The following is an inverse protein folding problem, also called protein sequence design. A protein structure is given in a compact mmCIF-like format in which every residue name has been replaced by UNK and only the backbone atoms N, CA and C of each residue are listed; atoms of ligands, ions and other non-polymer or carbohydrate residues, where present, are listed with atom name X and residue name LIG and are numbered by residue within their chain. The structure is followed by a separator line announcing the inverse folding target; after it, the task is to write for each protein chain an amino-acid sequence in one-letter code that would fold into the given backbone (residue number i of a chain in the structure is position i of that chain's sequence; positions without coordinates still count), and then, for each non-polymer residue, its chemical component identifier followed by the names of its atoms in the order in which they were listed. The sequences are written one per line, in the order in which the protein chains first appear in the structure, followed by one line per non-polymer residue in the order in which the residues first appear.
data_IF_320337039824
#
_entry.id   IF_320337039824
#
_cell.length_a   1.000
_cell.length_b   1.000
_cell.length_c   1.000
_cell.angle_alpha   90.00
_cell.angle_beta   90.00
_cell.angle_gamma   90.00
#
_symmetry.space_group_name_H-M   'P 1'
#
loop_
_entity.id
_entity.type
_entity.pdbx_description
1 polymer ?
#
# COMPACT_ATOMS: atom_id res chain seq x y z
N UNK A 1 0.52 -1.60 -11.67
CA UNK A 1 -0.49 -2.37 -10.58
C UNK A 1 -0.69 -3.61 -11.21
N UNK A 2 -0.66 -3.53 -12.47
CA UNK A 2 -1.43 -4.58 -12.83
C UNK A 2 -0.51 -5.59 -13.38
N UNK A 3 0.91 -5.45 -13.44
CA UNK A 3 2.00 -6.11 -13.44
C UNK A 3 2.19 -7.09 -12.19
N UNK A 4 1.79 -6.23 -10.79
CA UNK A 4 1.78 -7.11 -9.71
C UNK A 4 0.72 -8.09 -9.64
N UNK A 5 -0.27 -7.75 -9.92
CA UNK A 5 -1.89 -8.60 -9.74
C UNK A 5 -1.39 -9.93 -9.74
N UNK A 6 -0.16 -10.00 -11.23
CA UNK A 6 -0.35 -11.43 -11.73
C UNK A 6 0.73 -12.31 -11.11
N UNK A 7 1.71 -11.28 -10.62
CA UNK A 7 2.74 -12.44 -10.18
C UNK A 7 3.22 -12.49 -8.89
N UNK A 8 2.35 -11.66 -7.76
CA UNK A 8 2.59 -11.29 -6.27
C UNK A 8 2.03 -12.47 -5.45
N UNK A 9 0.83 -13.70 -6.06
CA UNK A 9 1.09 -14.71 -5.64
C UNK A 9 2.15 -15.68 -5.49
N UNK A 10 2.92 -15.41 -6.87
CA UNK A 10 3.75 -16.63 -7.41
C UNK A 10 4.81 -16.56 -6.40
N UNK A 11 5.28 -15.11 -6.13
CA UNK A 11 6.27 -14.85 -5.67
C UNK A 11 5.68 -14.65 -4.22
N UNK A 12 4.96 -14.99 -3.36
CA UNK A 12 4.32 -15.27 -2.21
C UNK A 12 4.80 -16.88 -1.73
N UNK A 13 3.97 -17.82 -2.54
CA UNK A 13 4.96 -19.10 -2.68
C UNK A 13 6.21 -19.59 -2.79
N UNK A 14 7.16 -18.71 -3.47
CA UNK A 14 8.20 -18.94 -3.76
C UNK A 14 9.13 -18.88 -2.31
N UNK A 15 8.29 -17.31 -1.75
CA UNK A 15 9.09 -16.76 -1.01
C UNK A 15 9.11 -18.20 0.64
N UNK A 16 7.66 -18.60 0.79
CA UNK A 16 6.93 -19.90 1.59
C UNK A 16 8.54 -20.80 1.11
N UNK A 17 8.43 -21.04 -0.13
CA UNK A 17 9.75 -22.41 -0.66
C UNK A 17 11.14 -22.63 -0.28
N UNK A 18 11.33 -21.01 -0.82
CA UNK A 18 13.12 -20.41 -0.47
C UNK A 18 13.35 -19.63 0.30
N UNK A 19 12.96 -18.96 1.15
CA UNK A 19 13.14 -18.39 1.84
C UNK A 19 12.52 -16.42 2.00
N UNK A 20 12.37 -15.84 2.58
CA UNK A 20 11.76 -14.47 2.73
C UNK A 20 13.31 -13.39 2.16
N UNK A 21 14.44 -13.81 2.47
CA UNK A 21 15.86 -13.08 2.14
C UNK A 21 16.00 -12.86 0.66
N UNK A 22 16.29 -14.46 0.24
CA UNK A 22 16.31 -14.49 -1.28
C UNK A 22 15.59 -13.82 -2.53
N UNK A 23 13.77 -13.84 -1.70
CA UNK A 23 13.00 -13.21 -2.68
C UNK A 23 12.78 -11.44 -2.62
N UNK A 24 13.37 -11.18 -1.33
CA UNK A 24 13.64 -9.77 -0.98
C UNK A 24 14.58 -9.11 -1.95
N UNK A 25 15.89 -9.90 -2.06
CA UNK A 25 16.73 -9.30 -3.01
C UNK A 25 16.90 -9.54 -4.11
N UNK A 26 16.21 -10.29 -4.79
CA UNK A 26 15.92 -10.31 -6.08
C UNK A 26 14.46 -9.34 -6.85
N UNK A 27 13.84 -8.88 -5.67
CA UNK A 27 13.11 -7.94 -5.89
C UNK A 27 14.09 -6.63 -5.98
N UNK A 28 14.60 -6.45 -4.94
CA UNK A 28 15.55 -5.08 -5.03
C UNK A 28 16.44 -5.04 -6.60
N UNK A 29 17.21 -6.40 -7.11
CA UNK A 29 18.12 -6.00 -8.19
C UNK A 29 16.95 -6.36 -9.73
N UNK A 30 15.46 -6.72 -9.30
CA UNK A 30 14.76 -6.60 -10.22
C UNK A 30 14.65 -4.59 -10.45
N UNK A 31 14.22 -4.29 -9.33
CA UNK A 31 14.07 -2.76 -9.29
C UNK A 31 15.03 -2.30 -10.02
N UNK A 32 16.56 -2.51 -9.67
CA UNK A 32 17.59 -2.01 -10.01
C UNK A 32 17.81 -1.65 -11.64
N UNK A 33 17.77 -3.12 -12.03
CA UNK A 33 17.73 -2.75 -13.78
C UNK A 33 16.51 -2.61 -14.25
N UNK A 34 15.04 -2.68 -14.03
CA UNK A 34 14.04 -2.53 -14.82
C UNK A 34 13.60 -0.87 -14.82
N UNK A 35 14.19 -0.45 -13.51
CA UNK A 35 13.86 1.17 -13.65
C UNK A 35 15.01 1.78 -13.88
N UNK A 36 15.81 1.33 -14.16
CA UNK A 36 17.39 1.88 -15.47
C UNK A 36 17.01 1.83 -16.62
N UNK A 37 16.29 0.77 -17.48
CA UNK A 37 16.12 0.79 -18.44
C UNK A 37 14.74 1.27 -18.64
N UNK A 38 14.04 1.58 -17.59
CA UNK A 38 12.77 2.58 -17.95
C UNK A 38 13.45 3.81 -18.10
N UNK A 39 14.39 4.36 -17.25
CA UNK A 39 15.30 5.57 -17.55
C UNK A 39 15.69 6.03 -19.10
N UNK A 40 15.90 4.71 -19.67
CA UNK A 40 16.71 4.53 -21.30
C UNK A 40 15.57 4.54 -22.11
N UNK A 41 14.25 4.28 -21.56
CA UNK A 41 13.27 4.48 -22.86
C UNK A 41 12.82 5.73 -23.56
N UNK A 42 13.05 5.82 -25.25
CA UNK A 42 12.37 6.45 -25.84
C UNK A 42 11.18 6.20 -26.39
N UNK A 43 10.42 5.11 -26.38
CA UNK A 43 9.19 4.77 -27.32
C UNK A 43 8.07 4.16 -25.83
N UNK A 44 7.26 4.73 -26.09
CA UNK A 44 5.51 4.76 -24.93
C UNK A 44 6.11 2.98 -24.84
N UNK A 45 5.77 1.98 -25.88
CA UNK A 45 6.03 0.62 -25.69
C UNK A 45 6.83 -0.07 -24.85
N UNK A 46 8.17 0.53 -24.67
CA UNK A 46 9.52 0.36 -24.29
C UNK A 46 8.91 0.75 -22.41
N UNK A 47 8.58 2.00 -22.19
CA UNK A 47 8.27 2.25 -21.00
C UNK A 47 7.27 1.76 -20.39
N UNK A 48 6.42 1.36 -21.31
CA UNK A 48 4.68 0.16 -20.44
C UNK A 48 5.55 -1.21 -20.63
N UNK A 49 6.23 -1.94 -21.41
CA UNK A 49 6.53 -3.17 -21.04
C UNK A 49 8.02 -3.16 -19.98
N UNK A 50 8.70 -2.15 -19.68
CA UNK A 50 9.98 -2.18 -18.61
C UNK A 50 8.70 -2.19 -17.00
N UNK A 51 7.36 -0.60 -17.14
CA UNK A 51 7.02 -0.84 -16.19
C UNK A 51 6.10 -1.91 -15.71
N UNK A 52 5.54 -2.77 -16.67
CA UNK A 52 4.37 -4.12 -16.51
C UNK A 52 5.36 -4.91 -16.13
N UNK A 53 7.01 -5.45 -16.50
CA UNK A 53 7.92 -6.07 -15.92
C UNK A 53 8.33 -5.87 -14.50
N UNK A 54 8.91 -4.88 -14.39
CA UNK A 54 8.90 -4.01 -12.37
C UNK A 54 7.74 -4.65 -12.00
N UNK A 55 6.49 -4.30 -12.51
CA UNK A 55 5.30 -4.93 -11.50
C UNK A 55 5.09 -6.88 -11.03
N UNK A 56 5.81 -7.25 -12.30
CA UNK A 56 5.48 -8.49 -12.15
C UNK A 56 6.87 -9.18 -11.43
N UNK A 57 7.88 -8.67 -11.97
CA UNK A 57 8.99 -9.10 -11.14
C UNK A 57 9.81 -8.68 -9.82
N UNK A 58 8.84 -7.58 -8.95
CA UNK A 58 9.16 -7.23 -7.92
C UNK A 58 7.87 -7.34 -7.03
N UNK A 59 8.45 -9.13 -6.37
CA UNK A 59 7.37 -9.14 -5.55
C UNK A 59 7.80 -8.94 -3.67
N UNK A 60 8.37 -7.75 -3.81
CA UNK A 60 8.34 -7.55 -2.14
C UNK A 60 7.67 -7.21 -1.25
N UNK A 61 6.54 -6.82 -1.56
CA UNK A 61 5.25 -6.64 -0.71
C UNK A 61 4.78 -7.73 0.21
N UNK A 62 4.67 -9.04 -0.69
CA UNK A 62 4.24 -9.90 0.17
C UNK A 62 5.06 -10.91 0.91
N UNK A 63 6.33 -11.06 0.65
CA UNK A 63 7.79 -11.58 1.97
C UNK A 63 8.15 -10.09 2.88
N UNK A 64 8.47 -9.35 2.69
CA UNK A 64 8.44 -7.90 3.80
C UNK A 64 7.21 -7.77 4.79
N UNK A 65 5.96 -8.03 4.44
CA UNK A 65 4.71 -8.08 5.60
C UNK A 65 5.29 -9.57 6.17
N UNK A 66 5.70 -10.44 5.44
CA UNK A 66 5.76 -11.94 6.88
C UNK A 66 6.98 -11.68 6.96
N UNK A 67 7.98 -11.07 6.69
CA UNK A 67 10.02 -11.31 7.15
C UNK A 67 9.36 -10.28 8.51
N UNK A 68 8.56 -9.33 8.27
CA UNK A 68 8.84 -8.24 9.60
C UNK A 68 7.54 -8.48 11.06
N UNK A 69 6.88 -9.82 10.18
CA UNK A 69 5.81 -10.31 11.71
C UNK A 69 6.73 -11.59 12.54
N UNK A 70 7.61 -11.96 11.22
CA UNK A 70 8.99 -13.16 11.36
C UNK A 70 10.07 -12.48 13.17
N UNK A 71 10.24 -11.61 12.02
CA UNK A 71 11.71 -10.84 13.37
C UNK A 71 11.27 -10.61 14.49
N UNK A 72 9.96 -9.53 14.19
CA UNK A 72 9.47 -9.10 15.58
C UNK A 72 8.97 -10.56 16.73
N UNK A 73 9.57 -10.16 17.74
CA UNK A 73 8.07 -10.48 19.20
C UNK A 73 6.78 -10.60 19.17
N UNK A 74 5.89 -11.33 19.15
CA UNK A 74 4.49 -10.91 18.98
C UNK A 74 3.92 -9.52 19.97
N UNK A 75 4.33 -9.15 20.72
CA UNK A 75 4.26 -8.50 21.20
C UNK A 75 4.24 -6.65 20.35
N UNK A 76 5.72 -7.03 19.04
CA UNK A 76 6.27 -5.85 18.89
C UNK A 76 5.63 -6.25 17.03
N UNK A 77 5.37 -6.93 16.95
CA UNK A 77 4.82 -7.36 15.37
C UNK A 77 3.95 -6.14 14.74
N UNK A 78 3.03 -5.15 15.50
CA UNK A 78 2.48 -4.22 14.97
C UNK A 78 3.32 -3.42 14.67
N UNK A 79 3.83 -3.17 15.61
CA UNK A 79 5.43 -2.12 15.63
C UNK A 79 6.51 -2.22 13.88
N UNK A 80 6.29 -3.77 13.98
CA UNK A 80 7.38 -3.86 12.29
C UNK A 80 6.17 -3.53 11.21
N UNK A 81 5.20 -4.43 11.18
CA UNK A 81 4.27 -4.09 10.38
C UNK A 81 4.18 -2.47 9.81
N UNK A 82 3.91 -1.39 10.76
CA UNK A 82 3.60 -0.01 10.90
C UNK A 82 4.83 0.43 10.62
N UNK A 83 6.16 -0.09 10.56
CA UNK A 83 7.63 0.40 9.87
C UNK A 83 7.33 0.09 8.16
N UNK A 84 6.85 -1.37 7.72
CA UNK A 84 6.55 -1.59 6.93
C UNK A 84 5.75 -0.28 5.63
N UNK A 85 4.45 -0.05 6.35
CA UNK A 85 3.76 0.47 6.00
C UNK A 85 4.09 2.26 5.90
N UNK A 86 5.48 2.85 7.14
CA UNK A 86 5.66 3.78 7.31
C UNK A 86 6.90 4.05 5.82
N UNK A 87 7.26 3.38 5.56
CA UNK A 87 8.52 2.79 4.30
C UNK A 87 7.82 3.32 3.10
N UNK A 88 6.39 2.87 2.72
CA UNK A 88 5.85 3.44 1.92
C UNK A 88 4.96 4.56 1.70
N UNK A 89 4.87 5.41 3.15
CA UNK A 89 4.64 6.56 3.09
C UNK A 89 5.41 7.45 2.73
N UNK A 90 6.95 7.10 3.01
CA UNK A 90 8.14 7.90 3.08
C UNK A 90 8.46 7.50 1.24
N UNK A 91 7.98 6.64 0.58
CA UNK A 91 7.94 6.65 -1.15
C UNK A 91 7.20 7.58 -1.63
N UNK A 92 5.79 8.17 -1.39
CA UNK A 92 4.86 8.97 -1.76
C UNK A 92 5.02 10.36 -1.58
N UNK A 93 6.29 10.30 -0.53
CA UNK A 93 6.80 11.79 -0.44
C UNK A 93 8.34 12.01 -1.26
N UNK A 94 8.93 11.43 -0.88
CA UNK A 94 10.56 11.36 -1.86
C UNK A 94 10.30 11.04 -3.33
N UNK A 95 8.90 10.51 -3.35
CA UNK A 95 9.50 9.83 -4.92
C UNK A 95 8.77 10.97 -6.16
N UNK A 96 7.53 11.74 -6.06
CA UNK A 96 7.36 12.68 -6.79
C UNK A 96 8.58 14.08 -6.50
N UNK A 97 9.33 14.28 -5.55
CA UNK A 97 10.27 15.30 -5.32
C UNK A 97 11.14 14.61 -6.37
N UNK A 98 11.71 13.78 -6.15
CA UNK A 98 12.59 12.95 -6.89
C UNK A 98 12.35 13.14 -8.30
N UNK A 99 11.57 12.78 -8.71
CA UNK A 99 10.63 12.62 -9.82
C UNK A 99 10.42 14.40 -10.95
N UNK A 100 10.11 14.94 -9.42
CA UNK A 100 9.85 16.52 -10.18
C UNK A 100 10.93 17.42 -10.48
N UNK A 101 11.85 17.40 -9.39
CA UNK A 101 13.12 18.09 -9.18
C UNK A 101 14.29 17.28 -10.27
N UNK A 102 13.96 16.04 -10.64
CA UNK A 102 15.21 15.84 -11.37
C UNK A 102 14.89 15.32 -13.08
N UNK A 103 13.54 15.22 -13.33
CA UNK A 103 12.79 14.83 -14.69
C UNK A 103 13.16 16.35 -15.38
N UNK A 104 13.85 15.89 -16.68
CA UNK A 104 14.62 16.98 -17.59
C UNK A 104 15.15 17.69 -16.97
N UNK A 105 16.15 17.42 -16.52
CA UNK A 105 17.67 17.87 -16.12
C UNK A 105 17.92 19.42 -16.88
N UNK A 106 17.93 19.10 -18.79
CA UNK A 106 18.84 19.98 -19.59
C UNK A 106 17.25 21.24 -19.01
N UNK A 107 16.47 21.24 -19.16
CA UNK A 107 15.26 22.07 -19.14
C UNK A 107 15.30 23.09 -17.99
N UNK A 108 15.44 22.45 -16.86
CA UNK A 108 15.86 22.29 -15.51
C UNK A 108 16.83 22.79 -14.49
N UNK A 109 17.80 22.83 -15.27
CA UNK A 109 19.27 22.94 -15.28
C UNK A 109 19.67 23.47 -16.22
N UNK A 110 19.95 24.18 -16.92
CA UNK A 110 20.46 24.16 -18.32
C UNK A 110 21.65 24.83 -18.46
N UNK A 111 22.08 25.29 -17.06
CA UNK A 111 23.82 26.25 -16.77
C UNK A 111 24.70 24.09 -16.64
N UNK A 112 24.26 23.52 -16.20
CA UNK A 112 24.56 22.10 -15.68
C UNK A 112 24.36 20.82 -17.04
N UNK A 113 23.32 20.96 -17.69
CA UNK A 113 23.24 19.87 -18.48
C UNK A 113 22.74 20.70 -19.86
N UNK A 114 23.67 19.78 -20.36
CA UNK A 114 23.78 20.45 -21.70
C UNK A 114 22.90 19.46 -23.20
N UNK A 115 22.17 19.84 -24.18
CA UNK A 115 21.34 19.24 -24.78
C UNK A 115 21.80 17.73 -25.77
N UNK A 116 23.14 18.12 -26.08
CA UNK A 116 23.79 17.06 -26.42
C UNK A 116 23.99 15.87 -25.38
N UNK A 117 23.79 16.20 -24.59
CA UNK A 117 24.09 15.12 -23.08
C UNK A 117 23.24 13.96 -23.33
N UNK A 118 23.50 12.49 -22.95
CA UNK A 118 22.61 11.96 -22.43
C UNK A 118 21.17 12.05 -21.62
N UNK A 119 21.64 13.34 -21.36
CA UNK A 119 20.08 13.33 -20.24
C UNK A 119 19.47 14.34 -21.21
N UNK A 120 19.67 14.78 -22.11
CA UNK A 120 18.85 15.18 -23.70
C UNK A 120 17.89 14.17 -24.44
N UNK A 121 19.03 13.25 -24.71
CA UNK A 121 18.31 11.98 -24.87
C UNK A 121 17.19 11.62 -24.28
N UNK A 122 17.70 11.39 -23.19
CA UNK A 122 16.79 10.18 -22.09
C UNK A 122 16.69 11.63 -20.75
N UNK A 123 15.21 12.08 -20.97
CA UNK A 123 14.83 12.99 -20.24
C UNK A 123 14.38 12.59 -18.55
N UNK A 124 14.35 11.10 -18.50
CA UNK A 124 13.84 10.82 -16.85
C UNK A 124 14.82 9.65 -17.00
N UNK A 125 16.06 9.55 -17.20
CA UNK A 125 17.35 9.28 -16.52
C UNK A 125 17.70 9.20 -15.45
N UNK A 126 17.98 10.15 -15.39
CA UNK A 126 18.22 11.34 -13.94
C UNK A 126 18.14 10.89 -12.34
N UNK A 127 16.30 10.71 -12.91
CA UNK A 127 15.72 10.59 -11.57
C UNK A 127 15.74 8.78 -11.03
N UNK A 128 15.95 8.11 -12.48
CA UNK A 128 15.92 6.68 -11.97
C UNK A 128 17.05 5.76 -11.64
N UNK A 129 18.36 6.76 -12.14
CA UNK A 129 19.41 6.72 -11.34
C UNK A 129 19.85 7.23 -10.08
N UNK A 130 18.99 7.97 -9.51
CA UNK A 130 19.01 8.26 -8.32
C UNK A 130 18.50 7.17 -7.64
N UNK A 131 17.43 6.38 -7.93
CA UNK A 131 16.41 5.27 -7.35
C UNK A 131 17.20 4.37 -7.47
N UNK A 132 17.70 3.83 -8.72
CA UNK A 132 18.96 2.97 -8.61
C UNK A 132 20.06 2.67 -8.11
N UNK A 133 20.40 3.99 -7.58
CA UNK A 133 21.67 4.14 -6.41
C UNK A 133 21.15 4.04 -5.40
N UNK A 134 20.15 3.95 -4.75
CA UNK A 134 19.47 4.04 -3.54
C UNK A 134 19.16 2.72 -3.39
N UNK A 135 18.61 2.26 -4.27
CA UNK A 135 17.99 0.78 -4.55
C UNK A 135 19.59 -0.19 -4.13
N UNK A 136 20.28 -0.21 -4.47
CA UNK A 136 21.57 -0.77 -4.29
C UNK A 136 22.55 -0.70 -3.30
N UNK A 137 22.19 0.69 -2.16
CA UNK A 137 22.62 0.82 -1.02
C UNK A 137 21.79 -0.28 -0.64
N UNK A 138 20.38 -0.49 -0.65
CA UNK A 138 19.96 -1.47 0.04
C UNK A 138 19.80 -2.39 -0.14
N UNK A 139 20.05 -2.85 -1.24
CA UNK A 139 20.71 -4.20 -1.69
C UNK A 139 21.84 -4.81 -1.05
N UNK A 140 22.94 -3.82 -1.00
CA UNK A 140 24.33 -3.78 -0.24
C UNK A 140 23.62 -4.18 1.28
N UNK A 141 22.55 -3.36 1.77
CA UNK A 141 22.50 -3.78 3.39
C UNK A 141 21.52 -4.84 3.59
N UNK A 142 21.02 -5.51 2.12
CA UNK A 142 20.11 -6.92 2.19
C UNK A 142 21.46 -7.90 2.96
N UNK A 143 22.71 -7.81 2.75
CA UNK A 143 23.56 -8.86 3.21
C UNK A 143 23.88 -9.02 4.53
N UNK A 144 23.18 -7.70 5.34
CA UNK A 144 23.12 -8.39 6.95
C UNK A 144 21.78 -8.74 7.51
N UNK A 145 20.63 -8.37 6.25
CA UNK A 145 19.28 -9.68 6.53
C UNK A 145 19.48 -10.56 7.20
N UNK A 146 18.86 -11.02 8.17
CA UNK A 146 19.28 -12.51 8.43
C UNK A 146 17.54 -13.26 7.21
N UNK A 147 17.59 -14.22 7.32
CA UNK A 147 16.51 -15.53 6.86
C UNK A 147 15.76 -15.73 7.90
N UNK A 148 14.22 -15.39 7.60
CA UNK A 148 13.66 -15.72 9.05
C UNK A 148 12.67 -17.02 8.77
N UNK A 149 12.69 -17.59 7.72
CA UNK A 149 12.44 -18.69 7.15
C UNK A 149 12.98 -19.95 8.21
N UNK A 150 12.60 -20.46 9.10
CA UNK A 150 13.30 -21.35 9.51
C UNK A 150 12.63 -23.18 9.46
N UNK A 151 13.34 -23.16 8.23
CA UNK A 151 13.03 -24.97 7.95
C UNK A 151 13.69 -25.68 8.96
N UNK A 152 13.36 -26.52 9.58
CA UNK A 152 13.68 -27.66 10.59
C UNK A 152 14.19 -28.79 9.73
N UNK A 153 15.35 -28.53 9.02
CA UNK A 153 15.97 -29.79 8.90
C UNK A 153 16.25 -30.52 9.93
N UNK A 154 15.75 -31.75 9.45
CA UNK A 154 15.82 -32.95 10.61
C UNK A 154 17.01 -32.73 11.33
N UNK A 155 16.95 -32.53 12.86
CA UNK A 155 17.91 -32.42 13.28
C UNK A 155 17.32 -33.16 14.62
N UNK A 156 17.09 -34.12 14.61
CA UNK A 156 17.14 -35.19 15.32
C UNK A 156 17.73 -36.26 14.73
N UNK A 157 18.91 -36.14 15.06
CA UNK A 157 20.23 -37.19 14.45
C UNK A 157 21.08 -37.36 15.56
N UNK A 158 20.45 -38.54 16.18
CA UNK A 158 21.50 -39.16 17.16
C UNK A 158 21.01 -39.22 18.79
N UNK A 159 20.14 -40.19 19.78
CA UNK A 159 20.24 -40.30 20.27
C UNK A 159 18.91 -40.23 21.24
N UNK A 160 17.97 -40.98 21.44
CA UNK A 160 17.95 -41.91 22.03
C UNK A 160 16.81 -43.28 21.35
N UNK A 161 16.68 -44.30 20.91
CA UNK A 161 16.14 -45.73 21.03
C UNK A 161 15.03 -46.00 20.62
N UNK A 162 14.61 -46.24 19.56
CA UNK A 162 14.14 -47.79 19.00
C UNK A 162 13.28 -48.20 19.75
N UNK A 163 12.07 -47.84 20.34
CA UNK A 163 11.07 -49.10 20.81
C UNK A 163 9.49 -48.28 20.55
N UNK A 164 9.15 -47.93 19.74
CA UNK A 164 7.88 -48.11 19.40
C UNK A 164 7.36 -47.85 17.94
N UNK A 165 7.56 -48.80 17.33
CA UNK A 165 6.62 -49.32 15.64
C UNK A 165 5.60 -49.29 16.70
N UNK A 166 4.91 -47.99 15.64
CA UNK A 166 3.74 -47.80 15.03
C UNK A 166 3.00 -46.78 14.78
N UNK A 167 2.61 -46.45 13.95
CA UNK A 167 1.97 -45.18 13.08
C UNK A 167 2.96 -43.88 12.07
N UNK A 168 3.61 -44.91 11.06
CA UNK A 168 4.50 -44.49 10.18
C UNK A 168 2.99 -43.99 9.09
N UNK A 169 2.54 -42.91 9.23
CA UNK A 169 1.85 -42.23 7.92
C UNK A 169 1.46 -41.06 8.87
N UNK A 170 2.07 -40.11 8.83
CA UNK A 170 2.43 -38.96 9.54
C UNK A 170 3.17 -37.92 9.15
N UNK A 171 4.06 -37.39 7.86
CA UNK A 171 4.95 -36.72 7.63
C UNK A 171 4.83 -35.83 6.13
N UNK A 172 3.30 -35.96 5.37
CA UNK A 172 3.28 -34.83 4.52
C UNK A 172 1.91 -33.85 5.14
N UNK A 173 2.38 -33.06 6.06
CA UNK A 173 1.78 -31.67 6.23
C UNK A 173 0.75 -31.26 4.90
N UNK A 174 -0.50 -31.68 5.12
CA UNK A 174 -1.87 -31.87 4.29
C UNK A 174 -1.81 -30.17 4.62
N UNK A 175 -1.26 -29.05 3.48
CA UNK A 175 -1.11 -27.96 3.50
C UNK A 175 -2.50 -27.11 3.21
N UNK A 176 -3.05 -27.06 3.84
CA UNK A 176 -5.32 -26.75 4.28
C UNK A 176 -4.68 -25.53 3.16
N UNK A 177 -5.69 -25.34 2.01
CA UNK A 177 -6.15 -24.55 1.21
C UNK A 177 -5.73 -23.40 1.91
N UNK A 178 -5.32 -22.12 1.57
CA UNK A 178 -5.54 -20.66 1.65
C UNK A 178 -7.28 -20.21 1.41
N UNK A 179 -7.18 -20.53 0.36
CA UNK A 179 -8.49 -19.87 -0.11
C UNK A 179 -9.79 -20.38 0.73
N UNK A 180 -9.72 -21.63 1.33
CA UNK A 180 -10.74 -22.21 2.19
C UNK A 180 -10.30 -21.97 3.80
N UNK A 181 -9.39 -20.80 3.95
CA UNK A 181 -9.43 -20.15 5.25
C UNK A 181 -10.11 -18.74 5.16
N UNK A 182 -11.21 -18.75 6.02
CA UNK A 182 -12.11 -17.80 6.25
C UNK A 182 -11.90 -16.56 6.87
N UNK A 183 -11.30 -16.91 8.18
CA UNK A 183 -10.29 -15.41 8.71
C UNK A 183 -9.89 -15.13 7.69
N UNK A 184 -9.01 -16.05 7.51
CA UNK A 184 -8.00 -15.07 6.56
C UNK A 184 -8.36 -14.43 5.16
N UNK A 185 -9.41 -15.02 4.27
CA UNK A 185 -9.92 -14.59 3.12
C UNK A 185 -10.92 -13.37 3.48
N UNK A 186 -11.98 -13.28 4.50
CA UNK A 186 -12.59 -11.89 4.65
C UNK A 186 -11.62 -11.05 5.67
N UNK A 187 -10.57 -10.82 6.00
CA UNK A 187 -9.82 -10.10 6.31
C UNK A 187 -8.83 -9.29 4.70
N UNK A 188 -8.63 -10.13 3.56
CA UNK A 188 -7.98 -9.95 2.31
C UNK A 188 -9.63 -8.83 1.95
N UNK A 189 -10.14 -9.19 1.80
CA UNK A 189 -11.40 -8.64 1.26
C UNK A 189 -11.96 -7.64 1.91
N UNK A 190 -12.05 -7.09 2.73
CA UNK A 190 -12.17 -6.16 3.61
C UNK A 190 -11.08 -5.17 3.49
N UNK A 191 -9.94 -5.89 3.49
CA UNK A 191 -8.11 -5.25 2.91
C UNK A 191 -8.51 -4.35 1.22
N UNK A 192 -9.08 -5.27 0.89
CA UNK A 192 -9.17 -4.53 -0.67
C UNK A 192 -10.38 -3.71 -0.97
N UNK A 193 -11.31 -3.60 -0.38
CA UNK A 193 -12.41 -2.55 0.06
C UNK A 193 -11.68 -1.30 0.20
N UNK A 194 -10.87 -1.12 1.38
CA UNK A 194 -10.55 -0.13 2.17
C UNK A 194 -9.38 0.71 1.08
N UNK A 195 -8.39 -0.33 0.77
CA UNK A 195 -7.39 -0.16 -0.77
C UNK A 195 -8.38 0.68 -1.82
N UNK A 196 -9.14 -0.16 -2.36
CA UNK A 196 -10.07 0.62 -3.14
C UNK A 196 -10.89 2.06 -3.49
N UNK A 197 -11.16 1.70 -1.71
CA UNK A 197 -11.77 3.33 -1.01
C UNK A 197 -10.69 4.62 -1.23
N UNK A 198 -9.11 3.81 -0.35
CA UNK A 198 -8.45 5.02 -0.19
C UNK A 198 -7.65 5.57 -1.83
N UNK A 199 -7.53 4.55 -2.67
CA UNK A 199 -6.69 4.89 -4.12
C UNK A 199 -7.73 6.16 -4.66
N UNK A 200 -9.50 5.43 -4.58
CA UNK A 200 -10.49 6.49 -5.33
C UNK A 200 -10.22 7.65 -4.71
N UNK A 201 -10.57 7.87 -3.12
CA UNK A 201 -10.19 8.84 -2.57
C UNK A 201 -9.46 9.71 -2.73
N UNK A 202 -7.53 8.96 -3.01
CA UNK A 202 -6.84 10.19 -3.00
C UNK A 202 -6.49 10.46 -4.63
N UNK A 203 -7.61 9.90 -6.07
CA UNK A 203 -7.71 10.38 -7.05
C UNK A 203 -9.05 11.72 -6.84
N UNK A 204 -9.97 11.21 -6.59
CA UNK A 204 -11.20 12.23 -6.27
C UNK A 204 -10.64 13.53 -5.56
N UNK A 205 -9.92 13.13 -4.54
CA UNK A 205 -9.54 14.13 -3.85
C UNK A 205 -8.09 15.54 -4.23
N UNK A 206 -7.36 14.87 -5.40
CA UNK A 206 -6.97 15.18 -6.30
C UNK A 206 -7.70 16.49 -7.63
N UNK A 207 -8.61 15.59 -8.09
CA UNK A 207 -9.79 15.96 -8.54
C UNK A 207 -10.03 17.28 -8.38
N UNK A 208 -10.62 16.76 -7.25
CA UNK A 208 -11.56 17.73 -6.35
C UNK A 208 -11.13 19.55 -5.86
N UNK A 209 -10.06 19.15 -5.55
CA UNK A 209 -8.66 20.14 -5.27
C UNK A 209 -8.71 21.19 -6.40
N UNK A 210 -8.40 20.81 -7.42
CA UNK A 210 -8.11 21.77 -8.68
C UNK A 210 -9.27 21.87 -9.19
N UNK A 211 -10.24 21.10 -9.52
CA UNK A 211 -11.59 21.94 -10.35
C UNK A 211 -12.09 22.95 -9.48
N UNK A 212 -12.49 23.67 -10.43
CA UNK A 212 -12.45 24.93 -10.31
C UNK A 212 -13.64 25.24 -9.78
N UNK A 213 -13.75 26.05 -8.43
CA UNK A 213 -14.80 26.99 -7.68
C UNK A 213 -16.59 26.62 -8.58
N UNK A 214 -16.35 27.26 -9.99
CA UNK A 214 -17.69 26.95 -10.76
C UNK A 214 -18.58 25.54 -10.64
N UNK A 215 -17.55 24.18 -10.64
CA UNK A 215 -17.61 22.95 -10.31
C UNK A 215 -17.99 22.62 -8.94
N UNK A 216 -18.27 23.81 -7.56
CA UNK A 216 -17.55 22.83 -6.57
C UNK A 216 -16.54 22.47 -6.02
N UNK A 217 -15.48 22.69 -6.84
CA UNK A 217 -13.99 22.28 -6.89
C UNK A 217 -13.42 23.52 -5.93
N UNK A 218 -11.76 23.33 -5.31
CA UNK A 218 -11.38 24.51 -4.84
C UNK A 218 -10.58 25.93 -5.04
N UNK A 219 -10.14 24.77 -6.78
CA UNK A 219 -8.99 26.22 -7.63
C UNK A 219 -7.53 26.12 -7.24
N UNK A 220 -7.33 25.15 -6.57
CA UNK A 220 -5.89 24.57 -6.09
C UNK A 220 -5.20 24.78 -7.20
N UNK A 221 -3.52 25.20 -6.96
CA UNK A 221 -2.99 24.94 -8.09
C UNK A 221 -2.22 23.46 -7.80
N UNK A 222 -1.46 22.84 -9.00
CA UNK A 222 -0.59 21.20 -8.30
C UNK A 222 0.28 21.57 -7.49
N UNK A 223 0.81 23.22 -7.00
CA UNK A 223 1.56 23.15 -5.82
C UNK A 223 0.60 22.78 -4.76
N UNK A 224 0.06 23.40 -4.39
CA UNK A 224 -1.18 23.40 -3.67
C UNK A 224 -1.50 22.09 -3.00
N UNK A 225 -2.25 21.00 -4.15
CA UNK A 225 -2.86 19.91 -3.41
C UNK A 225 -1.11 19.29 -3.68
N UNK A 226 0.02 19.06 -3.74
CA UNK A 226 1.55 18.63 -3.43
C UNK A 226 1.81 19.06 -1.65
N UNK A 227 1.14 20.30 -1.05
CA UNK A 227 1.77 20.91 -0.06
C UNK A 227 0.05 19.71 0.96
N UNK A 228 -0.55 19.98 0.44
CA UNK A 228 -1.66 19.47 1.43
C UNK A 228 -1.18 17.37 1.56
N UNK A 229 -1.13 17.11 0.69
CA UNK A 229 -0.49 15.68 0.46
C UNK A 229 0.92 15.25 0.70
N UNK A 230 1.81 16.29 0.81
CA UNK A 230 2.65 16.20 1.76
C UNK A 230 2.74 16.28 3.25
N UNK A 231 1.89 17.24 3.98
CA UNK A 231 1.47 17.43 5.34
C UNK A 231 0.89 16.04 5.52
N UNK A 232 -0.42 15.97 4.62
CA UNK A 232 -0.82 14.73 5.21
C UNK A 232 0.24 13.24 5.38
N UNK A 233 0.76 13.24 4.52
CA UNK A 233 1.82 11.73 4.70
C UNK A 233 2.69 11.97 5.55
N UNK A 234 3.03 13.33 6.02
CA UNK A 234 4.13 13.38 7.03
C UNK A 234 3.58 12.78 8.48
N UNK A 235 2.19 13.45 8.65
CA UNK A 235 1.33 12.89 9.62
C UNK A 235 0.68 11.91 10.05
N UNK A 236 1.00 10.83 8.84
CA UNK A 236 0.78 9.37 8.92
C UNK A 236 2.37 8.60 8.98
N UNK A 237 3.21 9.51 8.80
CA UNK A 237 4.57 8.73 9.16
C UNK A 237 5.08 9.00 10.78
N UNK A 238 4.73 10.40 11.27
CA UNK A 238 4.68 10.40 12.60
C UNK A 238 3.92 9.06 13.42
N UNK A 239 2.57 9.42 13.26
CA UNK A 239 1.66 8.27 13.60
C UNK A 239 1.76 7.07 13.40
N UNK A 240 2.72 6.72 12.53
CA UNK A 240 2.97 4.89 12.55
C UNK A 240 4.01 5.08 13.09
N UNK A 241 4.73 5.82 13.47
CA UNK A 241 6.03 5.70 14.00
C UNK A 241 5.97 5.65 15.45
N UNK A 242 4.87 6.45 16.33
CA UNK A 242 5.09 6.74 17.44
C UNK A 242 4.08 6.41 18.25
N UNK A 243 2.84 6.27 17.66
CA UNK A 243 1.34 6.63 18.00
C UNK A 243 0.75 5.24 17.63
N UNK A 244 0.85 4.59 16.82
CA UNK A 244 0.32 3.16 16.07
C UNK A 244 0.30 2.32 17.42
N UNK A 245 1.73 2.07 17.76
CA UNK A 245 2.11 0.56 18.27
C UNK A 245 1.24 0.56 19.95
N UNK A 246 0.98 1.63 20.59
CA UNK A 246 0.09 2.04 21.68
C UNK A 246 -1.64 2.15 21.26
N UNK A 247 -1.75 2.66 20.53
CA UNK A 247 -3.11 1.99 19.46
C UNK A 247 -3.34 0.27 19.18
N UNK A 248 -2.47 -0.20 18.87
CA UNK A 248 -2.45 -1.57 18.80
C UNK A 248 -2.92 -2.38 20.04
N UNK A 249 -1.62 -1.99 20.92
CA UNK A 249 -1.89 -2.39 22.50
C UNK A 249 -3.35 -2.53 23.40
N UNK A 250 -3.79 -0.53 22.78
CA UNK A 250 -4.56 -0.45 23.87
C UNK A 250 -5.93 -1.05 22.94
N UNK A 251 -6.73 -0.76 21.86
CA UNK A 251 -7.94 -1.35 20.93
C UNK A 251 -7.70 -2.89 19.84
N UNK A 252 -6.51 -3.32 20.04
CA UNK A 252 -6.24 -4.23 19.42
C UNK A 252 -6.44 -3.72 17.14
N UNK A 253 -6.27 -4.77 16.47
CA UNK A 253 -6.18 -4.51 15.44
C UNK A 253 -7.78 -3.94 14.91
N UNK A 254 -8.62 -5.18 15.21
CA UNK A 254 -9.77 -5.00 14.91
C UNK A 254 -10.99 -3.79 15.47
N UNK A 255 -10.64 -3.52 16.62
CA UNK A 255 -11.50 -2.17 17.35
C UNK A 255 -10.83 -1.19 16.84
N UNK A 256 -9.33 -1.24 16.14
CA UNK A 256 -8.59 0.14 15.62
C UNK A 256 -9.44 0.57 14.48
N UNK A 257 -9.31 -0.78 13.67
CA UNK A 257 -10.01 -0.62 11.94
C UNK A 257 -11.13 0.12 11.85
N UNK A 258 -12.42 -0.07 13.28
CA UNK A 258 -13.32 -0.14 13.26
C UNK A 258 -13.69 1.23 13.17
N UNK A 259 -13.09 1.70 14.77
CA UNK A 259 -12.88 3.18 15.13
C UNK A 259 -12.94 4.03 14.18
N UNK A 260 -11.72 3.79 13.46
CA UNK A 260 -11.34 4.56 12.17
C UNK A 260 -12.03 4.68 10.67
N UNK A 261 -12.30 3.17 10.83
CA UNK A 261 -13.19 3.44 9.41
C UNK A 261 -14.64 4.32 9.79
N UNK A 262 -15.70 4.18 10.85
CA UNK A 262 -16.74 4.42 11.63
C UNK A 262 -15.69 6.34 11.74
N UNK A 263 -14.98 6.56 11.95
CA UNK A 263 -14.70 8.27 11.96
C UNK A 263 -14.00 8.63 10.57
N UNK A 264 -13.83 8.06 9.65
CA UNK A 264 -13.17 8.25 8.33
C UNK A 264 -14.62 8.90 7.51
N UNK A 265 -16.03 8.22 7.88
CA UNK A 265 -17.56 8.54 7.22
C UNK A 265 -17.69 10.35 7.77
N UNK A 266 -17.69 10.89 8.65
CA UNK A 266 -18.38 12.09 8.97
C UNK A 266 -16.83 13.01 8.69
N UNK A 267 -15.92 12.88 8.21
CA UNK A 267 -14.77 13.24 7.91
C UNK A 267 -14.83 13.64 6.18
N UNK A 268 -15.11 12.32 5.54
CA UNK A 268 -15.44 12.44 3.88
C UNK A 268 -16.91 13.68 3.68
N UNK A 269 -17.52 13.21 5.10
CA UNK A 269 -18.94 13.88 4.57
C UNK A 269 -18.58 15.42 4.85
N UNK A 270 -17.84 15.53 5.32
CA UNK A 270 -17.64 17.04 5.88
C UNK A 270 -16.87 17.99 4.14
N UNK A 271 -16.20 16.90 3.57
CA UNK A 271 -15.25 17.65 2.21
C UNK A 271 -16.57 18.67 1.57
N UNK A 272 -17.24 18.00 0.90
CA UNK A 272 -17.83 19.34 0.09
C UNK A 272 -18.38 20.53 0.55
N UNK A 273 -18.67 20.52 2.12
CA UNK A 273 -18.95 21.69 2.88
C UNK A 273 -17.35 23.06 3.11
N UNK A 274 -16.24 22.08 3.16
CA UNK A 274 -15.41 22.89 3.09
C UNK A 274 -14.93 24.20 1.60
N UNK A 275 -15.96 23.61 0.88
CA UNK A 275 -16.02 24.90 -0.68
C UNK A 275 -16.53 26.14 -0.28
N UNK A 276 -17.44 25.99 0.84
CA UNK A 276 -18.01 26.91 1.34
C UNK A 276 -17.12 28.19 2.39
N UNK A 277 -15.93 27.51 2.73
CA UNK A 277 -14.52 28.53 3.43
C UNK A 277 -14.30 28.76 2.27
N UNK A 278 -13.15 29.91 2.84
CA UNK A 278 -11.83 30.82 1.93
C UNK A 278 -10.89 30.91 3.68
N UNK A 279 -9.56 31.55 2.81
CA UNK A 279 -8.63 31.74 3.73
C UNK A 279 -8.25 30.39 4.36
N UNK A 280 -8.14 31.55 5.47
CA UNK A 280 -6.91 30.57 6.43
C UNK A 280 -8.01 29.33 7.17
N UNK A 281 -9.38 29.55 7.31
CA UNK A 281 -10.48 28.80 7.68
C UNK A 281 -10.63 27.60 6.68
N UNK A 282 -10.45 27.66 5.53
CA UNK A 282 -10.31 26.63 4.53
C UNK A 282 -9.12 25.76 4.30
N UNK A 283 -7.79 26.70 4.56
CA UNK A 283 -6.62 25.65 5.19
C UNK A 283 -6.68 25.18 6.53
N UNK A 284 -7.01 25.19 7.13
CA UNK A 284 -7.25 24.59 8.93
C UNK A 284 -8.05 23.27 8.58
N UNK A 285 -9.66 23.55 7.94
CA UNK A 285 -10.43 22.62 7.88
C UNK A 285 -9.32 21.45 6.75
N UNK A 286 -9.07 22.03 5.46
CA UNK A 286 -8.71 20.82 4.59
C UNK A 286 -7.43 20.29 4.90
N UNK A 287 -6.43 20.76 5.82
CA UNK A 287 -5.51 19.83 6.22
C UNK A 287 -5.33 19.53 7.05
N UNK A 288 -6.44 19.59 8.31
CA UNK A 288 -6.30 18.78 9.51
C UNK A 288 -6.98 17.72 8.86
N UNK A 289 -8.44 17.79 7.82
CA UNK A 289 -9.28 16.34 8.10
C UNK A 289 -8.44 15.68 6.88
N UNK A 290 -7.49 16.07 5.74
CA UNK A 290 -6.53 15.52 5.20
C UNK A 290 -5.14 14.56 6.18
N UNK A 291 -4.70 14.90 6.99
CA UNK A 291 -4.05 14.73 7.99
C UNK A 291 -4.79 13.31 8.43
N UNK A 292 -5.93 13.84 9.48
CA UNK A 292 -6.61 12.62 9.99
C UNK A 292 -6.99 11.55 9.17
N UNK A 293 -7.88 11.77 8.11
CA UNK A 293 -8.26 11.01 7.25
C UNK A 293 -6.99 9.66 6.68
N UNK A 294 -5.52 10.37 6.31
CA UNK A 294 -4.40 9.82 5.94
C UNK A 294 -4.13 8.54 7.58
N UNK A 295 -4.17 9.22 8.79
CA UNK A 295 -3.96 8.16 10.38
C UNK A 295 -4.68 7.41 10.06
N UNK A 296 -6.30 7.73 9.42
CA UNK A 296 -7.37 6.94 10.16
C UNK A 296 -7.37 5.98 9.11
N UNK A 297 -6.52 5.82 7.56
CA UNK A 297 -6.51 4.84 6.39
C UNK A 297 -5.85 4.07 6.82
N UNK A 298 -4.51 4.38 7.06
CA UNK A 298 -3.18 3.59 7.14
C UNK A 298 -3.03 3.07 8.53
N UNK A 299 -4.33 3.04 9.63
CA UNK A 299 -4.53 2.40 10.77
C UNK A 299 -5.15 1.30 10.40
N UNK A 300 -6.46 1.44 9.31
CA UNK A 300 -7.30 0.09 8.77
C UNK A 300 -5.84 -1.20 7.85
N UNK A 301 -5.30 -0.17 7.25
CA UNK A 301 -4.28 -1.04 6.51
C UNK A 301 -3.56 -2.02 7.01
N UNK A 302 -3.15 -1.36 7.76
CA UNK A 302 -2.26 -1.85 8.73
C UNK A 302 -2.70 -2.92 10.05
N UNK A 303 -4.02 -2.78 10.55
CA UNK A 303 -5.15 -3.43 11.37
C UNK A 303 -4.94 -4.92 10.17
N UNK A 304 -5.91 -4.57 9.56
CA UNK A 304 -6.02 -5.46 8.15
C UNK A 304 -4.95 -6.68 7.87
N UNK A 305 -3.84 -5.67 7.59
CA UNK A 305 -2.75 -6.61 7.18
C UNK A 305 -2.00 -7.27 8.83
N UNK A 306 -2.18 -7.15 10.04
CA UNK A 306 -1.69 -7.79 10.63
C UNK A 306 -2.55 -8.95 11.12
N UNK A 307 -3.62 -8.75 10.84
CA UNK A 307 -4.86 -10.21 10.69
C UNK A 307 -4.60 -11.09 10.21
N UNK A 308 -4.49 -10.63 8.39
CA UNK A 308 -4.13 -11.57 7.45
C UNK A 308 -3.28 -12.51 7.79
N UNK A 309 -1.87 -12.04 8.81
CA UNK A 309 -0.53 -12.65 8.98
C UNK A 309 -0.68 -13.32 10.27
N UNK A 310 -1.29 -13.15 11.13
CA UNK A 310 -2.06 -13.71 11.92
C UNK A 310 -3.14 -14.69 11.82
N UNK A 311 -3.55 -14.64 10.82
CA UNK A 311 -4.68 -16.07 10.42
C UNK A 311 -3.85 -17.32 10.14
N UNK A 312 -2.54 -17.40 9.59
CA UNK A 312 -1.88 -18.37 9.09
C UNK A 312 -0.51 -18.76 9.91
N UNK A 313 -0.23 -19.82 9.58
CA UNK A 313 0.87 -20.19 9.88
C UNK A 313 2.85 -19.51 9.15
N UNK A 314 3.23 -19.81 9.61
CA UNK A 314 4.97 -18.45 9.24
C UNK A 314 5.02 -19.31 7.71
N UNK A 315 4.96 -20.43 7.65
CA UNK A 315 4.92 -21.55 6.43
C UNK A 315 4.07 -20.85 5.29
N UNK A 316 2.54 -19.91 5.43
CA UNK A 316 1.88 -20.19 4.36
C UNK A 316 2.17 -18.17 4.26
N UNK A 317 2.70 -17.58 5.16
CA UNK A 317 2.67 -16.41 5.41
C UNK A 317 3.13 -15.35 3.99
N UNK A 318 3.84 -15.92 3.53
CA UNK A 318 4.72 -15.44 2.22
C UNK A 318 3.24 -15.36 0.80
N UNK A 319 2.53 -16.46 0.39
CA UNK A 319 1.65 -17.22 -0.17
C UNK A 319 0.36 -16.03 0.10
N UNK A 320 0.08 -15.97 2.10
CA UNK A 320 -1.76 -15.56 2.12
C UNK A 320 -1.04 -13.57 1.71
N UNK A 321 0.41 -13.10 2.25
CA UNK A 321 0.22 -11.77 1.64
C UNK A 321 0.38 -11.54 0.48
N UNK A 322 0.82 -12.85 -0.25
CA UNK A 322 1.36 -12.54 -1.90
C UNK A 322 -0.74 -12.46 -2.53
N UNK A 323 -1.56 -13.02 -1.83
CA UNK A 323 -3.18 -13.71 -2.68
C UNK A 323 -3.92 -11.99 -1.93
N UNK A 324 -2.89 -11.55 -1.09
CA UNK A 324 -3.94 -10.10 -0.40
C UNK A 324 -2.72 -9.16 -1.13
N UNK A 325 -1.71 -8.95 -1.72
CA UNK A 325 -1.31 -7.47 -2.44
C UNK A 325 -1.77 -8.35 -4.15
N UNK A 326 -1.90 -9.71 -4.54
CA UNK A 326 -2.82 -9.74 -5.49
C UNK A 326 -3.97 -9.32 -5.56
N UNK A 327 -4.98 -9.36 -4.93
CA UNK A 327 -6.67 -8.76 -4.85
C UNK A 327 -6.21 -7.38 -4.69
N UNK A 328 -5.91 -7.14 -4.05
CA UNK A 328 -5.67 -5.42 -3.79
C UNK A 328 -5.06 -4.93 -4.86
N UNK A 329 -4.26 -5.33 -5.51
CA UNK A 329 -3.52 -4.80 -6.35
C UNK A 329 -4.84 -4.43 -8.00
N UNK A 330 -5.50 -5.53 -8.20
CA UNK A 330 -6.62 -5.27 -9.01
C UNK A 330 -7.74 -4.61 -8.65
N UNK A 331 -8.00 -4.19 -7.46
CA UNK A 331 -8.83 -3.46 -6.71
C UNK A 331 -8.37 -1.87 -6.92
N UNK A 332 -6.94 -1.40 -6.50
CA UNK A 332 -6.18 -0.10 -6.72
C UNK A 332 -5.78 0.09 -8.38
N UNK A 333 -6.09 -1.12 -8.96
CA UNK A 333 -5.90 -0.45 -10.78
C UNK A 333 -7.02 -0.09 -11.22
N UNK A 334 -8.56 -0.75 -10.44
CA UNK A 334 -9.96 -0.33 -11.17
C UNK A 334 -10.11 1.22 -10.74
N UNK A 335 -9.54 1.42 -9.40
CA UNK A 335 -10.12 2.12 -8.71
C UNK A 335 -10.01 4.01 -9.32
N UNK A 336 -8.57 4.42 -9.72
CA UNK A 336 -8.70 5.93 -10.60
C UNK A 336 -9.51 6.21 -11.67
N UNK A 337 -10.13 4.88 -12.69
CA UNK A 337 -10.60 4.85 -13.83
C UNK A 337 -12.08 5.05 -13.22
N UNK A 338 -12.41 4.29 -12.41
CA UNK A 338 -14.12 4.20 -11.60
C UNK A 338 -14.10 5.58 -10.76
N UNK A 339 -13.23 6.12 -10.01
CA UNK A 339 -13.54 7.29 -9.52
C UNK A 339 -13.35 8.49 -10.45
N UNK A 340 -12.09 8.81 -11.59
CA UNK A 340 -12.38 9.69 -12.64
C UNK A 340 -13.58 9.99 -13.46
N UNK A 341 -14.48 9.04 -13.72
CA UNK A 341 -15.51 8.31 -14.18
C UNK A 341 -16.80 9.23 -13.45
N UNK A 342 -16.62 8.31 -11.83
CA UNK A 342 -17.24 9.43 -11.33
C UNK A 342 -17.60 10.83 -10.67
N UNK A 343 -17.06 11.34 -11.12
CA UNK A 343 -16.42 12.55 -10.66
C UNK A 343 -16.94 13.79 -12.08
N UNK A 344 -15.81 13.07 -13.05
CA UNK A 344 -16.69 13.64 -14.70
C UNK A 344 -18.14 13.75 -14.85
N UNK A 345 -18.98 12.29 -14.61
CA UNK A 345 -20.33 12.77 -14.33
C UNK A 345 -20.84 13.65 -13.22
N UNK A 346 -20.61 13.66 -12.08
CA UNK A 346 -20.91 14.71 -10.84
C UNK A 346 -20.36 16.10 -11.35
N UNK A 347 -19.34 16.56 -12.22
CA UNK A 347 -19.44 17.80 -12.67
C UNK A 347 -20.79 18.09 -13.94
N UNK A 348 -20.97 17.23 -14.71
CA UNK A 348 -22.10 17.40 -15.05
C UNK A 348 -23.46 17.77 -14.76
N UNK A 349 -23.89 17.58 -13.37
CA UNK A 349 -24.79 17.60 -12.39
C UNK A 349 -25.13 18.30 -10.77
N UNK A 350 -24.23 19.70 -11.48
CA UNK A 350 -23.89 20.28 -10.82
C UNK A 350 -25.20 21.74 -10.01
N UNK A 351 -26.27 21.69 -10.83
CA UNK A 351 -26.78 22.61 -10.98
C UNK A 351 -28.46 21.89 -10.71
N UNK A 352 -28.43 20.70 -9.71
CA UNK A 352 -29.82 19.82 -9.22
C UNK A 352 -29.85 20.18 -7.66
N UNK A 353 -31.18 20.70 -8.17
CA UNK A 353 -31.48 20.80 -6.51
C UNK A 353 -31.30 19.39 -5.33
N UNK A 354 -31.13 18.38 -5.21
CA UNK A 354 -31.11 16.94 -4.52
C UNK A 354 -29.82 17.14 -4.66
N UNK A 355 -29.10 17.01 -4.12
CA UNK A 355 -27.43 16.25 -4.13
C UNK A 355 -26.61 16.88 -5.35
N UNK A 356 -26.19 18.60 -5.12
CA UNK A 356 -25.03 18.77 -6.27
C UNK A 356 -24.02 17.72 -6.31
N UNK A 357 -23.64 17.44 -7.53
CA UNK A 357 -22.48 16.41 -8.23
C UNK A 357 -21.75 16.27 -7.37
N UNK A 358 -20.84 17.81 -6.48
CA UNK A 358 -19.85 17.76 -5.40
C UNK A 358 -19.93 17.04 -4.14
N UNK A 359 -21.12 17.20 -3.87
CA UNK A 359 -21.76 16.16 -2.69
C UNK A 359 -21.96 14.51 -3.12
N UNK A 360 -22.59 14.13 -4.35
CA UNK A 360 -22.50 13.04 -4.28
C UNK A 360 -20.99 12.60 -4.48
N UNK A 361 -20.19 12.88 -5.09
CA UNK A 361 -19.14 12.06 -5.40
C UNK A 361 -18.74 11.74 -4.03
N UNK A 362 -18.31 12.45 -2.89
CA UNK A 362 -17.91 12.28 -1.76
C UNK A 362 -19.24 11.07 -1.02
N UNK A 363 -20.40 11.45 -1.13
CA UNK A 363 -21.82 10.72 -1.00
C UNK A 363 -21.05 8.90 -1.12
N UNK A 364 -20.82 8.63 -2.40
CA UNK A 364 -20.19 7.75 -3.07
C UNK A 364 -19.29 6.95 -2.48
N UNK A 365 -17.77 7.84 -2.57
CA UNK A 365 -17.21 7.15 -1.21
C UNK A 365 -17.50 6.88 0.26
N UNK A 366 -18.14 7.73 0.67
CA UNK A 366 -18.84 7.79 2.22
C UNK A 366 -19.30 6.24 2.07
N UNK A 367 -20.18 5.56 0.74
CA UNK A 367 -20.85 4.55 1.06
C UNK A 367 -19.52 3.66 1.12
N UNK A 368 -18.67 3.31 0.10
CA UNK A 368 -17.73 2.33 -0.25
C UNK A 368 -17.14 2.67 1.39
N UNK A 369 -17.04 3.92 1.87
CA UNK A 369 -16.18 3.35 3.46
C UNK A 369 -17.30 2.70 4.42
N UNK A 370 -18.33 2.99 4.47
CA UNK A 370 -19.18 2.17 4.94
C UNK A 370 -19.36 0.73 5.01
N UNK A 371 -19.63 0.11 3.56
CA UNK A 371 -19.41 -1.02 3.00
C UNK A 371 -18.58 -1.83 3.77
N UNK A 372 -17.10 -1.21 3.93
CA UNK A 372 -16.07 -1.32 4.57
C UNK A 372 -16.17 -1.74 6.20
N UNK A 373 -16.86 -0.69 6.30
CA UNK A 373 -16.95 -0.79 7.82
C UNK A 373 -18.07 -2.16 8.18
N UNK A 374 -18.63 -2.09 7.83
CA UNK A 374 -20.12 -3.53 7.69
C UNK A 374 -19.07 -4.40 7.63
N UNK A 375 -18.43 -4.63 6.42
CA UNK A 375 -17.73 -6.11 5.91
C UNK A 375 -16.62 -6.67 7.37
N UNK A 376 -16.38 -5.39 8.51
CA UNK A 376 -15.57 -5.29 9.68
C UNK A 376 -16.30 -5.93 10.84
N UNK A 377 -17.65 -6.25 10.70
CA UNK A 377 -18.41 -6.55 11.95
C UNK A 377 -18.34 -8.12 11.57
N UNK A 378 -19.16 -9.04 12.73
CA UNK A 378 -19.36 -10.28 12.49
C UNK A 378 -21.17 -10.45 11.28
N UNK A 379 -21.17 -11.34 10.64
CA UNK A 379 -20.58 -12.79 10.89
C UNK A 379 -19.19 -12.74 9.25
N UNK A 380 -19.24 -11.45 8.71
CA UNK A 380 -18.15 -11.67 7.50
C UNK A 380 -16.33 -11.23 8.01
N UNK A 381 -16.13 -10.65 9.20
CA UNK A 381 -15.00 -10.63 9.52
C UNK A 381 -14.58 -11.96 10.58
N UNK A 382 -14.53 -12.52 10.22
CA UNK A 382 -14.02 -13.75 10.95
C UNK A 382 -12.53 -13.42 11.62
N UNK A 383 -13.09 -13.48 12.99
CA UNK A 383 -11.60 -13.51 13.88
C UNK A 383 -10.53 -14.50 14.28
N UNK A 384 -9.71 -14.33 13.82
CA UNK A 384 -8.69 -15.41 14.46
C UNK A 384 -8.81 -15.80 16.19
N UNK A 385 -8.96 -17.10 16.44
CA UNK A 385 -9.34 -17.91 17.62
C UNK A 385 -8.43 -16.90 18.62
N UNK A 386 -7.07 -16.71 18.48
CA UNK A 386 -6.44 -15.63 19.56
C UNK A 386 -7.02 -14.44 19.90
N UNK A 387 -8.17 -14.25 19.14
CA UNK A 387 -8.44 -12.80 19.56
C UNK A 387 -10.33 -12.71 20.22
N UNK A 388 -10.00 -13.96 20.04
CA UNK A 388 -11.78 -14.64 20.48
C UNK A 388 -11.74 -14.60 22.12
#
# INVERSE_FOLDING_TARGET
MIGRGFASILWGMVADRIGRKPVIIFSIFAVIVLNTLFGLSVKYWMAVTTRFLLGALNGLLAPIKAYSIEVCRAEHQPLGLSIVSTAWGIGLVVGPATGGYLAQPVKQYPHIFHEKSIFGRFPYLLPCLCISLFALLVLLSCIWLPETLHKHKGLEVGVETAEASTTQESAESHQKSLFRNWPLMSSIVTYCVFSLHDTAYSEIFSLWTVSDRKYGGLSFSSKDVGQVLAVAGASLLVYQLFIYGWVDKILGPIHSTRISAALSVPIIAAYPFMTHLSGIRLGVALYSAAMIKSVLAITIITGTSLLQNKAVPQGQRGAANGIATTAMSLFKAIAPAGAGVIFSWAQKRQHVAFFPGDQMVFLLLNLTEVIGLMLTFKPFLAVPQQYK
#
